data_IF_543208448700
#
_entry.id   IF_543208448700
#
_cell.length_a   1.000
_cell.length_b   1.000
_cell.length_c   1.000
_cell.angle_alpha   90.00
_cell.angle_beta   90.00
_cell.angle_gamma   90.00
#
_symmetry.space_group_name_H-M   'P 1'
#
loop_
_entity.id
_entity.type
_entity.pdbx_description
1 polymer ?
#
# COMPACT_ATOMS: atom_id res chain seq x y z
N UNK A 1 -4.71 -15.73 -1.04
CA UNK A 1 -4.08 -14.72 -0.04
C UNK A 1 -3.79 -15.77 0.42
N UNK A 2 -2.22 -16.30 1.51
CA UNK A 2 -1.71 -17.20 2.09
C UNK A 2 -1.41 -16.43 3.68
N UNK A 3 -0.85 -17.11 4.70
CA UNK A 3 -0.31 -17.02 5.76
C UNK A 3 0.96 -17.75 5.95
N UNK A 4 1.50 -16.40 6.51
CA UNK A 4 3.13 -16.57 6.89
C UNK A 4 3.42 -17.41 8.01
N UNK A 5 4.74 -18.39 7.98
CA UNK A 5 4.84 -18.68 9.72
C UNK A 5 4.50 -17.62 10.67
N UNK A 6 5.04 -16.43 10.57
CA UNK A 6 4.70 -15.27 11.34
C UNK A 6 3.60 -15.04 11.81
N UNK A 7 2.07 -15.45 11.30
CA UNK A 7 0.85 -14.84 11.29
C UNK A 7 0.23 -13.34 10.64
N UNK A 8 1.16 -13.30 9.46
CA UNK A 8 1.09 -11.97 9.12
C UNK A 8 0.28 -12.98 7.71
N UNK A 9 -0.61 -11.71 7.38
CA UNK A 9 -1.36 -12.29 5.70
C UNK A 9 -0.47 -11.84 4.85
N UNK A 10 -0.35 -13.02 3.55
CA UNK A 10 0.79 -12.60 2.42
C UNK A 10 0.38 -12.76 1.24
N UNK A 11 0.82 -12.54 -0.12
CA UNK A 11 0.10 -13.01 -1.21
C UNK A 11 1.73 -13.78 -1.75
N UNK A 12 2.78 -13.33 -0.80
CA UNK A 12 3.83 -13.74 -1.49
C UNK A 12 4.76 -15.46 -0.96
N UNK A 13 5.53 -16.45 -1.81
CA UNK A 13 5.55 -17.35 -1.86
C UNK A 13 6.91 -17.55 -2.26
N UNK A 14 7.72 -18.09 -1.57
CA UNK A 14 9.33 -18.25 -1.46
C UNK A 14 9.65 -19.70 -2.38
N UNK A 15 9.63 -19.96 -3.24
CA UNK A 15 9.92 -20.44 -4.53
C UNK A 15 11.03 -22.14 -4.21
N UNK A 16 11.97 -21.46 -3.20
CA UNK A 16 12.92 -22.16 -2.88
C UNK A 16 12.61 -23.59 -1.88
N UNK A 17 11.82 -22.45 -0.79
CA UNK A 17 11.61 -23.13 0.24
C UNK A 17 10.34 -23.94 0.26
N UNK A 18 9.78 -23.42 -0.55
CA UNK A 18 8.08 -23.62 -0.70
C UNK A 18 6.71 -23.08 0.35
N UNK A 19 7.26 -22.12 0.91
CA UNK A 19 6.79 -21.67 2.08
C UNK A 19 5.73 -20.54 1.67
N UNK A 20 5.00 -20.08 2.20
CA UNK A 20 4.62 -18.44 2.23
C UNK A 20 5.45 -17.93 3.20
N UNK A 21 5.70 -16.26 2.36
CA UNK A 21 6.52 -15.25 3.00
C UNK A 21 6.27 -14.03 3.37
N UNK A 22 5.70 -13.34 4.24
CA UNK A 22 6.00 -11.76 4.41
C UNK A 22 6.92 -10.84 4.11
N UNK A 23 6.56 -9.40 4.11
CA UNK A 23 7.86 -8.31 3.75
C UNK A 23 8.87 -8.10 4.76
N UNK A 24 8.35 -9.06 6.37
CA UNK A 24 9.12 -9.10 7.14
C UNK A 24 10.09 -10.84 7.14
N UNK A 25 9.64 -11.47 6.97
CA UNK A 25 10.56 -12.95 6.42
C UNK A 25 11.09 -12.72 5.27
N UNK A 26 10.59 -12.51 4.13
CA UNK A 26 11.56 -12.44 2.98
C UNK A 26 12.96 -11.50 2.97
N UNK A 27 13.34 -11.06 4.27
CA UNK A 27 14.79 -10.33 4.14
C UNK A 27 15.22 -11.13 5.22
N UNK A 28 14.88 -12.29 6.19
CA UNK A 28 15.85 -13.51 6.84
C UNK A 28 16.66 -13.60 6.30
N UNK A 29 18.31 -14.46 6.93
CA UNK A 29 19.38 -15.13 6.20
C UNK A 29 18.45 -16.08 5.03
N UNK A 30 17.88 -16.90 6.03
CA UNK A 30 17.27 -18.12 4.86
C UNK A 30 16.71 -17.64 3.38
N UNK A 31 15.73 -16.64 3.60
CA UNK A 31 14.86 -16.10 2.52
C UNK A 31 15.65 -14.73 1.63
N UNK A 32 17.03 -14.07 1.72
CA UNK A 32 17.78 -13.27 1.46
C UNK A 32 18.42 -13.26 0.49
N UNK A 33 18.53 -14.53 -0.78
CA UNK A 33 18.96 -14.47 -2.37
C UNK A 33 17.78 -15.67 -2.69
N UNK A 34 16.34 -15.88 -1.81
CA UNK A 34 15.72 -16.84 -2.39
C UNK A 34 14.79 -16.51 -3.31
N UNK A 35 14.53 -17.00 -4.60
CA UNK A 35 13.45 -16.57 -5.33
C UNK A 35 11.92 -16.72 -4.73
N UNK A 36 11.40 -15.35 -4.61
CA UNK A 36 10.21 -15.08 -3.98
C UNK A 36 9.19 -14.28 -5.45
N UNK A 37 7.99 -14.83 -5.51
CA UNK A 37 6.90 -14.25 -6.68
C UNK A 37 5.66 -14.05 -5.38
N UNK A 38 5.00 -14.28 -6.25
CA UNK A 38 3.18 -14.17 -5.53
C UNK A 38 2.67 -15.72 -5.94
N UNK A 39 1.92 -16.38 -4.64
CA UNK A 39 1.90 -17.13 -4.77
C UNK A 39 0.77 -17.73 -5.41
N UNK A 40 0.73 -16.49 -6.49
CA UNK A 40 -0.60 -17.32 -7.94
C UNK A 40 0.44 -17.30 -8.70
N UNK A 41 1.49 -16.76 -9.72
CA UNK A 41 2.38 -17.24 -9.85
C UNK A 41 3.24 -18.49 -9.46
N UNK A 42 3.07 -18.69 -8.89
CA UNK A 42 3.58 -19.83 -7.57
C UNK A 42 2.79 -21.55 -8.55
N UNK A 43 1.54 -21.22 -8.29
CA UNK A 43 0.51 -21.93 -8.32
C UNK A 43 0.47 -22.33 -10.30
N UNK A 44 0.31 -20.97 -10.51
CA UNK A 44 0.53 -21.78 -12.15
C UNK A 44 1.90 -21.86 -12.65
N UNK A 45 3.12 -21.02 -12.65
CA UNK A 45 4.66 -21.59 -13.14
C UNK A 45 5.36 -21.73 -12.08
N UNK A 46 5.51 -23.02 -11.43
CA UNK A 46 6.45 -23.06 -10.37
C UNK A 46 8.29 -23.05 -10.42
N UNK A 47 8.54 -22.94 -12.32
CA UNK A 47 9.55 -23.41 -12.24
C UNK A 47 10.45 -21.67 -11.87
N UNK A 48 12.00 -21.94 -12.01
CA UNK A 48 12.53 -20.67 -11.42
C UNK A 48 14.09 -21.02 -11.72
N UNK A 49 15.06 -20.44 -11.97
CA UNK A 49 16.88 -19.96 -11.99
C UNK A 49 17.04 -20.58 -10.62
N UNK A 50 18.20 -20.95 -10.25
CA UNK A 50 18.48 -21.52 -8.87
C UNK A 50 19.89 -21.18 -9.13
N UNK A 51 21.00 -20.92 -8.54
CA UNK A 51 21.05 -19.55 -7.84
C UNK A 51 20.83 -18.36 -8.71
N UNK A 52 20.15 -17.03 -7.69
CA UNK A 52 19.69 -15.90 -8.79
C UNK A 52 21.02 -15.10 -8.90
N UNK A 53 20.56 -14.19 -9.93
CA UNK A 53 21.44 -13.59 -10.37
C UNK A 53 20.97 -11.99 -10.00
N UNK A 54 22.05 -11.57 -9.70
CA UNK A 54 21.73 -9.75 -9.91
C UNK A 54 21.69 -9.08 -10.59
N UNK A 55 19.96 -8.17 -10.47
CA UNK A 55 19.55 -7.44 -11.39
C UNK A 55 20.25 -6.41 -12.42
N UNK A 56 21.18 -5.94 -12.15
CA UNK A 56 22.24 -5.20 -12.51
C UNK A 56 23.27 -6.13 -13.31
N UNK A 57 24.11 -6.69 -12.79
CA UNK A 57 25.43 -7.03 -13.12
C UNK A 57 25.53 -8.31 -13.64
N UNK A 58 24.07 -9.16 -13.41
CA UNK A 58 23.81 -10.49 -13.82
C UNK A 58 24.96 -11.91 -12.92
N UNK A 59 25.97 -10.83 -12.37
CA UNK A 59 26.23 -12.18 -11.15
C UNK A 59 25.73 -12.87 -10.49
N UNK A 60 26.16 -14.10 -10.07
CA UNK A 60 25.49 -15.12 -9.01
C UNK A 60 25.56 -14.62 -7.65
N UNK A 61 24.34 -14.83 -7.44
CA UNK A 61 24.31 -14.40 -5.69
C UNK A 61 24.51 -15.59 -5.00
N UNK A 62 25.47 -15.39 -3.61
CA UNK A 62 25.66 -16.32 -3.18
C UNK A 62 25.91 -15.97 -1.48
N UNK A 63 24.57 -16.88 -0.75
CA UNK A 63 25.16 -15.98 0.61
C UNK A 63 26.53 -16.20 1.10
N UNK A 64 27.61 -16.85 0.47
CA UNK A 64 28.81 -16.98 1.36
C UNK A 64 29.60 -15.74 0.93
N UNK A 65 29.41 -14.67 -0.74
CA UNK A 65 30.10 -14.11 -0.80
C UNK A 65 30.51 -12.83 -0.42
N UNK A 66 30.01 -12.72 0.61
CA UNK A 66 30.53 -11.13 2.16
C UNK A 66 30.00 -10.42 1.07
N UNK A 67 29.15 -10.73 0.30
CA UNK A 67 28.51 -9.88 -0.59
C UNK A 67 26.86 -9.00 -0.22
N UNK A 68 27.02 -7.83 0.27
CA UNK A 68 25.39 -7.04 0.70
C UNK A 68 24.73 -7.40 -0.73
N UNK A 69 23.67 -8.33 -0.53
CA UNK A 69 22.41 -7.68 -1.00
C UNK A 69 21.22 -7.21 -0.55
N UNK A 70 20.28 -6.62 -1.52
CA UNK A 70 19.12 -5.71 -1.05
C UNK A 70 18.25 -6.64 -2.16
N UNK A 71 16.88 -6.53 -1.27
CA UNK A 71 15.54 -6.91 -1.73
C UNK A 71 15.41 -5.96 -2.40
N UNK A 72 14.57 -5.68 -3.50
CA UNK A 72 13.72 -4.73 -4.35
C UNK A 72 12.06 -4.62 -3.97
N UNK A 73 11.38 -3.56 -4.24
CA UNK A 73 10.01 -4.03 -3.93
C UNK A 73 9.36 -4.57 -4.74
N UNK A 74 9.64 -4.89 -6.35
CA UNK A 74 9.19 -5.79 -7.30
C UNK A 74 9.87 -7.67 -6.90
N UNK A 75 10.44 -7.34 -5.71
CA UNK A 75 11.05 -8.93 -5.20
C UNK A 75 12.51 -9.18 -5.79
N UNK A 76 13.20 -8.67 -7.24
CA UNK A 76 14.49 -9.61 -7.48
C UNK A 76 15.33 -8.42 -6.50
N UNK A 77 16.33 -9.07 -6.42
CA UNK A 77 17.26 -9.21 -5.88
C UNK A 77 18.86 -7.95 -6.24
N UNK A 78 19.45 -7.33 -5.85
CA UNK A 78 20.36 -6.66 -6.31
C UNK A 78 21.99 -6.63 -5.32
N UNK A 79 22.42 -6.92 -5.85
CA UNK A 79 24.26 -6.25 -4.73
C UNK A 79 23.53 -4.77 -4.15
N UNK A 80 23.85 -4.61 -2.84
CA UNK A 80 24.09 -3.00 -2.38
C UNK A 80 24.54 -2.26 -3.24
N UNK A 81 25.75 -2.66 -3.32
CA UNK A 81 26.65 -1.59 -4.43
C UNK A 81 25.90 -1.55 -5.26
N UNK A 82 25.44 -2.14 -6.25
CA UNK A 82 24.70 -2.17 -7.13
C UNK A 82 23.35 -0.83 -7.72
N UNK A 83 22.94 -1.57 -6.45
CA UNK A 83 21.56 -0.61 -6.37
C UNK A 83 22.64 1.00 -6.07
N UNK A 84 23.50 0.92 -5.62
CA UNK A 84 23.80 2.52 -5.16
C UNK A 84 24.34 3.21 -6.44
N UNK A 85 25.17 2.11 -7.37
CA UNK A 85 25.59 3.02 -8.23
C UNK A 85 24.44 3.33 -9.16
N UNK A 86 23.92 2.76 -9.75
CA UNK A 86 22.87 2.76 -10.24
C UNK A 86 21.94 3.42 -9.93
N UNK A 87 21.34 3.91 -8.82
CA UNK A 87 20.49 5.55 -8.82
C UNK A 87 21.53 6.30 -9.06
N UNK A 88 22.55 6.10 -8.19
CA UNK A 88 23.49 7.52 -8.69
C UNK A 88 23.48 7.50 -10.50
N UNK A 89 23.62 6.71 -10.95
CA UNK A 89 23.54 6.74 -12.43
C UNK A 89 22.54 7.95 -13.07
N UNK A 90 21.56 8.22 -12.40
CA UNK A 90 20.39 8.77 -12.85
C UNK A 90 20.66 10.34 -12.77
N UNK A 91 20.03 11.67 -13.81
CA UNK A 91 20.19 12.44 -13.92
C UNK A 91 19.72 13.46 -12.06
N UNK A 92 19.77 14.47 -11.69
CA UNK A 92 19.55 14.92 -10.60
C UNK A 92 18.81 15.66 -10.48
N UNK A 93 17.33 15.45 -11.95
CA UNK A 93 16.03 15.74 -11.56
C UNK A 93 15.51 14.79 -12.08
N UNK A 94 15.56 13.73 -11.77
CA UNK A 94 14.78 12.27 -11.70
C UNK A 94 13.67 12.53 -10.84
N UNK A 95 12.33 12.67 -11.63
CA UNK A 95 11.49 11.91 -10.72
C UNK A 95 11.42 10.59 -10.03
N UNK A 96 11.04 10.72 -8.67
CA UNK A 96 10.38 9.84 -7.95
C UNK A 96 10.48 8.56 -8.66
N UNK A 97 9.29 8.11 -9.72
CA UNK A 97 8.92 7.48 -10.18
C UNK A 97 9.76 7.03 -11.55
N UNK A 98 10.60 7.43 -11.75
CA UNK A 98 12.12 7.26 -13.02
C UNK A 98 13.25 6.55 -12.88
N UNK A 99 13.18 5.96 -10.92
CA UNK A 99 13.81 5.57 -10.65
C UNK A 99 12.95 3.98 -10.65
N UNK A 100 13.75 3.08 -11.70
CA UNK A 100 13.40 1.80 -11.88
C UNK A 100 14.36 1.09 -11.65
N UNK A 101 13.78 -0.40 -11.27
CA UNK A 101 14.95 -2.03 -11.20
C UNK A 101 15.20 -2.06 -12.91
N UNK A 102 15.83 -2.43 -12.60
CA UNK A 102 16.97 -2.68 -13.90
C UNK A 102 16.39 -3.61 -14.91
N UNK A 103 15.94 -4.81 -13.74
CA UNK A 103 15.42 -5.86 -14.95
C UNK A 103 13.52 -5.67 -15.36
N UNK A 104 13.28 -5.52 -14.41
CA UNK A 104 11.47 -5.40 -15.18
C UNK A 104 11.09 -3.85 -14.69
N UNK A 105 11.75 -2.67 -14.97
CA UNK A 105 11.25 -1.22 -14.80
C UNK A 105 10.48 -1.01 -14.02
N UNK A 106 9.89 -1.47 -12.78
CA UNK A 106 8.89 -1.44 -11.89
C UNK A 106 10.22 -0.34 -10.99
N UNK A 107 9.19 0.76 -10.18
CA UNK A 107 9.40 1.80 -9.74
C UNK A 107 10.03 1.22 -8.29
N UNK A 108 11.36 1.43 -7.72
CA UNK A 108 12.29 0.97 -6.87
C UNK A 108 11.34 1.25 -5.38
N UNK A 109 10.82 2.52 -5.85
CA UNK A 109 9.90 3.06 -4.11
C UNK A 109 8.57 3.90 -5.05
N UNK A 110 7.48 3.66 -4.68
CA UNK A 110 7.50 2.12 -3.19
C UNK A 110 6.65 1.21 -3.30
N UNK A 111 7.54 0.77 -2.80
CA UNK A 111 7.32 -0.87 -2.64
C UNK A 111 5.93 -1.62 -3.91
N UNK A 112 5.82 -2.22 -4.31
CA UNK A 112 4.26 -2.74 -5.20
C UNK A 112 3.91 -3.98 -4.52
N UNK A 113 5.04 -5.16 -4.26
CA UNK A 113 4.61 -6.43 -3.96
C UNK A 113 3.95 -6.26 -2.47
N UNK A 114 4.62 -5.78 -1.71
CA UNK A 114 4.78 -5.70 -0.07
C UNK A 114 4.42 -3.97 0.30
N UNK A 115 2.96 -4.22 0.66
CA UNK A 115 1.94 -2.94 1.21
C UNK A 115 1.95 -2.19 2.84
N UNK A 116 3.11 -3.28 3.55
CA UNK A 116 3.47 -3.08 4.64
C UNK A 116 4.47 -2.04 5.08
N UNK A 117 4.30 -0.94 5.00
CA UNK A 117 5.36 0.12 5.05
C UNK A 117 6.71 -0.06 6.34
N UNK A 118 5.84 -0.81 7.52
CA UNK A 118 6.76 -1.01 8.49
C UNK A 118 7.53 -2.55 8.31
N UNK A 119 7.55 -2.87 7.65
CA UNK A 119 8.33 -4.55 7.49
C UNK A 119 9.70 -4.16 7.38
N UNK A 120 10.46 -5.13 7.04
CA UNK A 120 11.63 -5.26 7.29
C UNK A 120 12.22 -5.08 5.92
N UNK A 121 11.62 -5.32 4.47
CA UNK A 121 11.89 -4.96 3.39
C UNK A 121 11.76 -3.41 3.10
N UNK A 122 10.66 -3.04 3.71
CA UNK A 122 10.59 -1.39 3.66
C UNK A 122 12.03 -0.70 4.35
N UNK A 123 12.76 -0.84 5.38
CA UNK A 123 13.78 -0.50 6.51
C UNK A 123 14.99 -0.65 5.55
N UNK A 124 14.70 -2.12 4.99
CA UNK A 124 16.80 -2.52 4.52
C UNK A 124 16.38 -1.64 2.95
N UNK A 125 15.24 -1.16 2.33
CA UNK A 125 15.03 -0.60 1.01
C UNK A 125 15.65 0.92 1.23
N UNK A 126 14.90 1.24 2.34
CA UNK A 126 15.48 2.83 2.91
C UNK A 126 17.06 2.68 3.41
N UNK A 127 17.24 1.93 4.12
CA UNK A 127 18.66 2.29 4.39
C UNK A 127 19.90 2.00 3.42
N UNK A 128 19.28 1.10 2.13
CA UNK A 128 20.36 1.21 1.11
C UNK A 128 19.92 2.18 0.16
N UNK A 129 18.86 3.07 0.27
CA UNK A 129 18.81 4.05 -0.27
C UNK A 129 19.07 5.42 0.08
N UNK A 130 19.35 5.66 1.52
CA UNK A 130 19.93 6.70 1.93
C UNK A 130 21.55 6.36 1.85
N UNK A 131 22.03 4.95 1.21
CA UNK A 131 23.76 5.29 1.25
C UNK A 131 24.32 5.66 0.10
N UNK A 132 22.74 6.32 -1.54
CA UNK A 132 23.19 7.19 -2.25
C UNK A 132 23.41 8.61 -2.32
N UNK A 133 22.48 9.20 -1.22
CA UNK A 133 22.44 10.64 -0.69
C UNK A 133 21.06 11.13 -1.85
N UNK A 134 20.30 10.40 -2.19
CA UNK A 134 19.06 11.10 -3.37
C UNK A 134 17.96 10.50 -2.77
N UNK A 135 17.87 10.23 -1.27
CA UNK A 135 16.87 9.96 -0.89
C UNK A 135 15.52 11.06 -1.17
N UNK A 136 15.65 12.20 -0.92
CA UNK A 136 14.67 13.70 -1.04
C UNK A 136 14.18 13.23 -2.52
N UNK A 137 14.87 12.59 -3.86
CA UNK A 137 14.63 12.50 -4.42
C UNK A 137 13.72 11.48 -5.07
N UNK A 138 14.31 10.37 -4.63
CA UNK A 138 13.62 8.80 -4.59
C UNK A 138 12.21 8.94 -3.83
N UNK A 139 12.18 9.17 -2.43
CA UNK A 139 10.90 8.84 -1.92
C UNK A 139 9.97 10.00 -2.30
N UNK A 140 9.92 11.46 -2.88
CA UNK A 140 9.27 12.37 -3.23
C UNK A 140 8.21 12.56 -2.10
N UNK A 141 7.08 12.83 -2.61
CA UNK A 141 5.43 12.95 -1.29
C UNK A 141 5.04 11.57 -0.52
N UNK A 142 5.86 10.71 -0.84
CA UNK A 142 5.22 9.41 -0.35
C UNK A 142 6.15 9.41 1.37
N UNK A 143 4.67 9.74 2.49
CA UNK A 143 5.45 10.11 3.76
C UNK A 143 6.36 8.84 4.17
N UNK A 144 7.74 9.00 4.29
CA UNK A 144 8.29 7.71 5.22
C UNK A 144 8.26 8.24 6.21
N UNK A 145 7.75 7.36 7.43
CA UNK A 145 7.34 7.37 8.98
C UNK A 145 9.16 7.56 9.22
N UNK A 146 10.53 8.40 9.25
CA UNK A 146 11.38 8.65 9.56
C UNK A 146 11.28 8.77 10.97
N UNK A 147 11.68 8.24 11.83
CA UNK A 147 11.64 8.47 13.67
C UNK A 147 12.25 9.59 13.90
N UNK A 148 11.71 10.95 13.51
CA UNK A 148 12.09 12.30 13.93
C UNK A 148 11.44 12.59 15.26
N UNK A 149 12.34 12.29 16.05
CA UNK A 149 12.28 12.86 17.37
C UNK A 149 12.84 14.45 17.08
N UNK A 150 11.91 15.12 16.26
CA UNK A 150 11.41 16.84 17.18
C UNK A 150 10.52 16.78 17.06
N UNK A 151 10.18 17.01 18.28
CA UNK A 151 8.63 17.55 18.56
C UNK A 151 8.75 18.87 18.19
N UNK A 152 8.73 19.33 16.79
CA UNK A 152 8.00 20.91 16.84
C UNK A 152 6.69 20.93 16.41
N UNK A 153 6.18 21.51 17.75
CA UNK A 153 4.77 22.15 17.90
C UNK A 153 3.77 22.57 16.88
N UNK A 154 2.69 22.76 17.05
CA UNK A 154 1.75 23.09 16.11
C UNK A 154 2.07 24.66 15.94
N UNK A 155 2.17 25.33 15.16
CA UNK A 155 1.89 26.84 14.26
C UNK A 155 1.05 27.75 15.68
N UNK A 156 1.58 28.96 16.43
CA UNK A 156 0.83 29.68 17.21
C UNK A 156 -0.44 30.14 16.35
N UNK A 157 -1.25 29.48 16.24
CA UNK A 157 -2.28 30.26 15.29
C UNK A 157 -3.70 30.00 15.84
N UNK A 158 -3.73 29.30 17.20
CA UNK A 158 -4.89 29.41 17.86
C UNK A 158 -5.35 29.32 19.58
N UNK A 159 -4.22 30.70 19.47
CA UNK A 159 -4.16 31.00 21.50
C UNK A 159 -4.99 32.46 21.07
N UNK A 160 -6.30 32.15 21.20
CA UNK A 160 -7.36 32.80 21.89
C UNK A 160 -8.02 32.30 23.00
N UNK A 161 -7.55 33.53 23.76
CA UNK A 161 -8.60 33.07 25.48
C UNK A 161 -9.87 32.96 25.67
N UNK A 162 -10.93 32.79 26.18
CA UNK A 162 -12.35 32.76 26.07
C UNK A 162 -12.31 34.27 27.06
N UNK A 163 -13.74 34.87 26.15
CA UNK A 163 -13.89 36.53 27.01
C UNK A 163 -14.64 36.06 27.76
N UNK A 164 -14.57 36.03 29.04
CA UNK A 164 -15.33 36.34 29.89
C UNK A 164 -16.13 37.90 29.96
N UNK A 165 -17.31 38.02 30.15
CA UNK A 165 -17.94 38.92 30.77
C UNK A 165 -19.62 38.64 31.30
N UNK A 166 -19.41 39.22 32.45
CA UNK A 166 -21.13 38.97 33.28
C UNK A 166 -21.55 40.23 33.00
N UNK A 167 -23.12 40.33 33.35
CA UNK A 167 -24.02 40.80 34.17
C UNK A 167 -25.95 40.29 33.52
N UNK A 168 -26.33 39.61 34.15
CA UNK A 168 -26.85 40.61 35.23
C UNK A 168 -27.50 41.74 34.93
N UNK A 169 -29.37 42.26 34.53
CA UNK A 169 -30.48 41.92 34.85
C UNK A 169 -31.23 42.19 34.86
N UNK A 170 -32.49 42.20 34.46
CA UNK A 170 -33.74 42.05 34.58
C UNK A 170 -35.27 41.38 34.21
N UNK A 171 -35.71 40.84 35.80
CA UNK A 171 -36.70 40.07 35.02
C UNK A 171 -38.28 41.10 35.38
N UNK A 172 -39.55 41.06 35.75
CA UNK A 172 -40.42 39.91 35.56
C UNK A 172 -41.78 40.17 34.61
N UNK A 173 -43.25 39.30 34.82
CA UNK A 173 -44.11 39.23 35.06
C UNK A 173 -45.10 38.99 34.05
N UNK A 174 -46.17 38.38 33.90
CA UNK A 174 -47.08 37.22 34.98
C UNK A 174 -48.15 36.59 34.16
N UNK A 175 -48.46 35.27 34.88
CA UNK A 175 -50.27 35.26 35.08
C UNK A 175 -49.96 33.69 33.77
N UNK A 176 -50.34 32.75 34.81
CA UNK A 176 -50.94 31.43 34.23
C UNK A 176 -52.54 31.14 33.59
N UNK A 177 -53.15 30.33 33.66
CA UNK A 177 -53.30 28.72 34.14
C UNK A 177 -53.83 27.81 33.46
N UNK A 178 -52.83 26.12 33.23
CA UNK A 178 -53.56 25.14 33.48
C UNK A 178 -54.84 25.29 31.75
N UNK A 179 -54.91 23.83 30.94
CA UNK A 179 -55.61 22.50 30.53
C UNK A 179 -55.05 21.97 30.13
N UNK A 180 -54.78 20.76 30.67
CA UNK A 180 -54.76 19.15 30.02
C UNK A 180 -55.22 18.88 28.61
N UNK A 181 -54.57 17.96 27.94
CA UNK A 181 -54.66 16.90 26.85
C UNK A 181 -54.77 17.34 25.53
N UNK A 182 -54.12 16.41 24.31
CA UNK A 182 -54.30 16.53 23.11
C UNK A 182 -53.19 16.73 21.79
N UNK A 183 -53.33 15.59 21.89
CA UNK A 183 -52.37 14.94 20.54
C UNK A 183 -51.31 15.52 19.33
N UNK A 184 -50.52 14.36 19.53
CA UNK A 184 -49.56 14.76 18.75
C UNK A 184 -49.77 14.69 16.99
N UNK A 185 -49.12 15.30 16.26
CA UNK A 185 -49.26 14.58 14.31
C UNK A 185 -47.78 15.64 13.95
N UNK A 186 -46.71 14.80 13.20
CA UNK A 186 -45.91 15.58 12.62
C UNK A 186 -46.27 15.17 10.99
N UNK A 187 -45.97 16.16 10.29
CA UNK A 187 -45.64 16.26 8.73
C UNK A 187 -44.94 17.65 8.06
N UNK A 188 -43.68 16.81 7.69
CA UNK A 188 -44.05 16.97 5.91
C UNK A 188 -43.02 16.51 5.59
N UNK A 189 -42.93 15.30 4.38
CA UNK A 189 -42.13 14.99 3.32
C UNK A 189 -43.56 14.96 2.19
N UNK A 190 -42.98 15.39 1.11
CA UNK A 190 -43.96 15.41 -0.25
C UNK A 190 -43.81 14.23 -0.88
N UNK A 191 -44.69 14.21 -1.46
CA UNK A 191 -45.25 12.74 -2.12
C UNK A 191 -44.84 13.39 -3.75
N UNK A 192 -44.68 12.30 -4.74
CA UNK A 192 -45.03 12.21 -6.25
C UNK A 192 -45.06 11.16 -6.92
N UNK A 193 -46.33 10.81 -7.37
CA UNK A 193 -46.80 9.45 -7.75
C UNK A 193 -46.50 8.43 -8.97
N UNK A 194 -46.74 7.36 -9.01
CA UNK A 194 -46.70 6.37 -9.92
C UNK A 194 -47.66 6.55 -10.98
N UNK A 195 -47.05 5.58 -12.51
CA UNK A 195 -47.79 5.23 -13.32
C UNK A 195 -47.72 3.56 -13.65
N UNK A 196 -48.72 2.98 -13.64
CA UNK A 196 -49.32 1.63 -13.81
C UNK A 196 -48.63 1.19 -15.65
N UNK A 197 -47.95 -0.66 -15.03
CA UNK A 197 -47.57 -1.63 -15.90
C UNK A 197 -48.25 -1.70 -17.28
N UNK A 198 -48.06 -2.84 -17.84
CA UNK A 198 -48.09 -4.40 -17.74
C UNK A 198 -47.12 -5.49 -18.25
N UNK A 199 -46.77 -5.82 -18.02
CA UNK A 199 -46.39 -7.24 -18.55
C UNK A 199 -46.95 -8.16 -19.36
N UNK A 200 -46.59 -8.87 -20.25
CA UNK A 200 -46.08 -10.26 -20.20
C UNK A 200 -45.36 -11.31 -20.98
N UNK A 201 -44.76 -12.43 -20.22
CA UNK A 201 -44.61 -13.43 -20.54
C UNK A 201 -43.63 -13.69 -22.18
N UNK A 202 -42.08 -14.72 -21.98
CA UNK A 202 -42.06 -14.70 -23.58
C UNK A 202 -40.81 -15.53 -23.11
N UNK A 203 -40.16 -16.99 -22.73
CA UNK A 203 -39.50 -18.07 -22.88
C UNK A 203 -38.15 -18.09 -24.02
N UNK A 204 -37.11 -18.61 -23.21
CA UNK A 204 -35.96 -19.15 -24.16
C UNK A 204 -35.01 -19.01 -25.97
N UNK A 205 -33.93 -18.42 -25.86
CA UNK A 205 -33.45 -19.95 -26.52
C UNK A 205 -31.49 -19.28 -25.99
N UNK A 206 -30.94 -20.99 -26.35
CA UNK A 206 -29.65 -20.82 -25.88
C UNK A 206 -28.91 -20.97 -27.36
N UNK A 207 -27.90 -20.54 -27.16
CA UNK A 207 -27.08 -20.56 -28.78
C UNK A 207 -25.59 -20.77 -28.21
N UNK A 208 -24.85 -21.97 -28.79
CA UNK A 208 -23.43 -22.30 -29.01
C UNK A 208 -22.70 -21.93 -29.87
N UNK A 209 -21.41 -21.35 -30.39
CA UNK A 209 -20.46 -21.79 -30.93
C UNK A 209 -20.28 -21.23 -31.96
N UNK A 210 -18.99 -20.90 -32.94
CA UNK A 210 -18.17 -22.18 -32.67
C UNK A 210 -16.48 -21.53 -32.41
N UNK A 211 -15.81 -22.88 -32.91
CA UNK A 211 -14.76 -22.92 -33.19
C UNK A 211 -13.84 -22.59 -34.53
N UNK A 212 -12.76 -21.87 -34.58
CA UNK A 212 -12.17 -21.95 -35.93
C UNK A 212 -10.79 -22.07 -35.53
N UNK A 213 -10.30 -23.60 -35.80
CA UNK A 213 -8.90 -23.77 -36.43
C UNK A 213 -8.90 -23.41 -37.47
N UNK A 214 -7.60 -22.99 -37.87
CA UNK A 214 -6.73 -23.35 -39.06
C UNK A 214 -5.27 -23.00 -38.45
N UNK A 215 -4.80 -24.40 -39.26
CA UNK A 215 -3.68 -24.55 -39.72
C UNK A 215 -2.46 -24.79 -39.02
#
# INVERSE_FOLDING_TARGET
MVVCKCRKATKLYCFVHKVPVCGECICFPEHQICVVRTYSEWVIDGEYDWPPKCCQCQAVLEEESGSETTRLGCLHVIHTSCLVSHIKSFPPHTAPAGYVCPLCSTTIWPPKNVKDSGSRLHSLLKEAIMLTGLEKNLFGNHPVSLAVAESRGPPPAFASDPIVNVNASSSPSKDGINITEGYTAPSTVSEIMEIDGPSPAGNFIKSSSPVVRVL
#
